data_IF_255173044644
#
_entry.id   IF_255173044644
#
_cell.length_a   1.000
_cell.length_b   1.000
_cell.length_c   1.000
_cell.angle_alpha   90.00
_cell.angle_beta   90.00
_cell.angle_gamma   90.00
#
_symmetry.space_group_name_H-M   'P 1'
#
loop_
_entity.id
_entity.type
_entity.pdbx_description
1 polymer ?
#
# COMPACT_ATOMS: atom_id res chain seq x y z
N UNK A 1 -36.68 -7.20 -0.07
CA UNK A 1 -35.54 -6.64 0.68
C UNK A 1 -34.68 -7.76 1.49
N UNK A 2 -33.32 -7.34 0.85
CA UNK A 2 -32.41 -8.49 1.52
C UNK A 2 -32.02 -8.08 2.95
N UNK A 3 -32.25 -8.71 3.99
CA UNK A 3 -32.05 -8.64 4.99
C UNK A 3 -30.67 -8.58 5.67
N UNK A 4 -29.86 -7.16 5.68
CA UNK A 4 -28.80 -6.83 5.38
C UNK A 4 -28.48 -7.27 6.99
N UNK A 5 -27.16 -8.13 7.10
CA UNK A 5 -26.82 -8.77 8.56
C UNK A 5 -26.26 -7.49 9.31
N UNK A 6 -26.89 -7.28 10.64
CA UNK A 6 -26.11 -6.34 11.19
C UNK A 6 -24.84 -6.15 11.31
N UNK A 7 -24.22 -7.44 11.59
CA UNK A 7 -22.43 -7.85 11.60
C UNK A 7 -21.82 -7.17 10.48
N UNK A 8 -22.31 -7.41 9.24
CA UNK A 8 -21.91 -6.70 8.44
C UNK A 8 -21.62 -5.29 8.10
N UNK A 9 -22.57 -5.09 8.42
CA UNK A 9 -22.74 -3.59 8.75
C UNK A 9 -21.94 -2.84 10.08
N UNK A 10 -22.05 -3.74 10.79
CA UNK A 10 -21.37 -3.10 11.98
C UNK A 10 -19.84 -3.20 11.82
N UNK A 11 -19.13 -4.67 10.62
CA UNK A 11 -18.06 -4.39 10.25
C UNK A 11 -17.62 -3.09 9.59
N UNK A 12 -18.39 -2.78 8.43
CA UNK A 12 -18.05 -1.57 7.37
C UNK A 12 -17.74 -0.16 8.55
N UNK A 13 -18.65 -0.27 9.72
CA UNK A 13 -19.06 0.84 10.77
C UNK A 13 -17.56 1.14 11.41
N UNK A 14 -16.89 -0.27 12.12
CA UNK A 14 -15.99 -0.12 12.95
C UNK A 14 -14.53 -0.18 11.83
N UNK A 15 -14.67 -0.71 10.28
CA UNK A 15 -13.48 -0.25 9.71
C UNK A 15 -13.62 1.07 8.95
N UNK A 16 -14.82 1.92 9.05
CA UNK A 16 -14.51 3.27 8.42
C UNK A 16 -14.08 3.84 10.22
N UNK A 17 -14.46 3.94 11.32
CA UNK A 17 -14.02 4.32 12.23
C UNK A 17 -12.79 4.33 12.77
N UNK A 18 -12.24 3.16 12.03
CA UNK A 18 -10.38 2.86 12.21
C UNK A 18 -9.96 3.73 11.38
N UNK A 19 -10.43 3.95 10.05
CA UNK A 19 -9.88 4.87 9.15
C UNK A 19 -9.74 6.09 9.56
N UNK A 20 -10.57 6.68 10.11
CA UNK A 20 -10.48 7.80 10.58
C UNK A 20 -10.02 8.12 11.54
N UNK A 21 -9.87 7.11 12.61
CA UNK A 21 -8.85 7.45 13.75
C UNK A 21 -7.44 7.14 13.47
N UNK A 22 -6.72 6.39 12.19
CA UNK A 22 -5.49 6.45 11.55
C UNK A 22 -5.04 7.91 11.14
N UNK A 23 -6.41 8.29 10.11
CA UNK A 23 -5.95 9.59 9.31
C UNK A 23 -5.71 10.29 10.49
N UNK A 24 -6.46 10.53 11.15
CA UNK A 24 -6.66 12.03 12.27
C UNK A 24 -5.09 11.94 13.52
N UNK A 25 -4.84 10.60 13.22
CA UNK A 25 -3.76 10.53 14.62
C UNK A 25 -2.13 10.82 13.76
N UNK A 26 -2.62 10.47 12.85
CA UNK A 26 -1.27 10.74 11.45
C UNK A 26 -1.50 12.10 10.90
N UNK A 27 -2.17 12.80 10.89
CA UNK A 27 -2.30 14.12 10.09
C UNK A 27 -1.26 14.95 9.96
N UNK A 28 -0.54 15.08 10.98
CA UNK A 28 0.39 16.24 10.82
C UNK A 28 2.39 15.65 10.70
N UNK A 29 1.93 14.18 10.81
CA UNK A 29 3.38 13.06 10.59
C UNK A 29 3.58 13.35 9.23
N UNK A 30 4.82 13.89 8.53
CA UNK A 30 5.71 14.07 7.73
C UNK A 30 5.85 12.67 6.74
N UNK A 31 6.13 12.11 8.13
CA UNK A 31 7.26 10.86 7.06
C UNK A 31 5.72 10.04 6.68
N UNK A 32 4.62 10.28 7.18
CA UNK A 32 3.29 9.28 6.70
C UNK A 32 3.17 10.37 5.36
N UNK A 33 2.64 11.40 5.56
CA UNK A 33 2.17 12.12 4.20
C UNK A 33 2.88 12.03 2.42
N UNK A 34 4.13 11.75 3.15
CA UNK A 34 5.89 11.99 2.16
C UNK A 34 5.23 10.30 1.35
N UNK A 35 5.46 9.23 1.94
CA UNK A 35 5.59 7.79 1.86
C UNK A 35 4.72 6.73 1.55
N UNK A 36 3.96 6.65 2.59
CA UNK A 36 3.02 5.64 3.19
C UNK A 36 1.98 5.86 2.59
N UNK A 37 1.08 7.33 2.44
CA UNK A 37 -0.35 7.43 2.54
C UNK A 37 -0.69 7.31 1.33
N UNK A 38 0.34 6.78 0.13
CA UNK A 38 -0.88 6.45 -0.72
C UNK A 38 -1.17 5.05 -1.10
N UNK A 39 0.01 4.27 -0.34
CA UNK A 39 -0.65 2.72 0.00
C UNK A 39 -1.98 2.42 0.38
N UNK A 40 -1.59 3.34 1.77
CA UNK A 40 -2.71 3.24 3.14
C UNK A 40 -4.04 3.71 2.19
N UNK A 41 -4.06 4.79 1.34
CA UNK A 41 -5.13 5.74 0.77
C UNK A 41 -6.04 4.33 -0.21
N UNK A 42 -4.99 3.99 -1.19
CA UNK A 42 -5.21 2.22 -1.63
C UNK A 42 -6.44 1.64 -1.19
N UNK A 43 -5.67 1.32 -0.16
CA UNK A 43 -6.46 0.22 0.67
C UNK A 43 -7.93 1.03 1.42
N UNK A 44 -7.79 2.10 1.71
CA UNK A 44 -9.15 3.06 2.28
C UNK A 44 -9.69 2.77 1.13
N UNK A 45 -9.64 3.27 -0.37
CA UNK A 45 -10.55 3.15 -1.53
C UNK A 45 -10.94 1.98 -1.70
N UNK A 46 -10.43 0.45 -1.56
CA UNK A 46 -11.14 -0.52 -1.68
C UNK A 46 -11.96 -0.81 -0.03
N UNK A 47 -11.82 -0.32 0.38
CA UNK A 47 -12.63 -0.73 1.83
C UNK A 47 -14.42 0.15 1.63
N UNK A 48 -13.79 1.39 1.44
CA UNK A 48 -14.80 2.22 0.75
C UNK A 48 -15.76 2.40 0.14
N UNK A 49 -15.33 1.65 -1.48
CA UNK A 49 -16.00 1.14 -2.25
C UNK A 49 -16.81 -0.34 -1.91
N UNK A 50 -16.32 -1.32 -1.23
CA UNK A 50 -17.12 -2.75 -0.96
C UNK A 50 -18.09 -2.20 0.19
N UNK A 51 -17.62 -1.28 0.93
CA UNK A 51 -19.27 -0.64 1.76
C UNK A 51 -20.29 -0.23 0.56
N UNK A 52 -19.75 0.82 -0.18
CA UNK A 52 -20.68 0.81 -1.06
C UNK A 52 -21.78 -0.03 -1.95
N UNK A 53 -20.92 -0.99 -2.52
CA UNK A 53 -21.35 -2.04 -3.59
C UNK A 53 -22.39 -3.23 -2.36
N UNK A 54 -21.49 -3.34 -1.29
CA UNK A 54 -22.60 -4.65 -0.34
C UNK A 54 -23.39 -3.93 0.78
N UNK A 55 -23.07 -3.07 1.09
CA UNK A 55 -23.74 -2.21 1.88
C UNK A 55 -24.91 -1.57 1.47
N UNK A 56 -24.78 -0.58 1.03
CA UNK A 56 -25.03 0.91 0.57
C UNK A 56 -25.79 0.71 -1.04
N UNK A 57 -25.72 -0.49 -1.83
CA UNK A 57 -26.19 -0.48 -2.84
C UNK A 57 -26.24 0.56 -3.69
N UNK A 58 -24.67 0.93 -4.02
CA UNK A 58 -24.47 2.23 -4.71
C UNK A 58 -25.84 3.63 -4.60
N UNK A 59 -26.27 3.65 -3.29
CA UNK A 59 -26.58 4.76 -3.09
C UNK A 59 -26.36 6.00 -3.18
N UNK A 60 -24.96 5.94 -2.96
CA UNK A 60 -24.24 6.94 -3.53
C UNK A 60 -23.44 6.95 -4.83
N UNK A 61 -22.95 7.80 -5.43
CA UNK A 61 -22.00 8.00 -6.79
C UNK A 61 -20.87 8.70 -6.09
N UNK A 62 -19.69 7.81 -5.73
CA UNK A 62 -18.93 8.49 -5.82
C UNK A 62 -17.91 8.43 -6.93
N UNK A 63 -16.49 9.64 -7.01
CA UNK A 63 -15.75 9.58 -7.44
C UNK A 63 -15.37 8.49 -8.34
N UNK A 64 -15.03 8.33 -9.37
CA UNK A 64 -14.57 7.52 -10.28
C UNK A 64 -13.00 6.95 -9.92
N UNK A 65 -12.03 8.08 -9.33
CA UNK A 65 -10.65 7.53 -8.95
C UNK A 65 -10.75 6.53 -7.93
N UNK A 66 -12.11 6.58 -7.15
CA UNK A 66 -11.53 5.37 -6.18
C UNK A 66 -11.53 4.21 -6.95
N UNK A 67 -12.70 3.84 -7.72
CA UNK A 67 -12.59 2.77 -8.67
C UNK A 67 -11.52 2.22 -9.02
N UNK A 68 -11.14 3.61 -9.97
CA UNK A 68 -9.55 2.97 -10.50
C UNK A 68 -8.30 2.78 -9.82
N UNK A 69 -7.91 3.71 -8.73
CA UNK A 69 -7.18 3.12 -7.21
C UNK A 69 -6.98 2.19 -6.99
N UNK A 70 -8.36 1.59 -6.42
CA UNK A 70 -8.79 -0.18 -5.46
C UNK A 70 -8.22 -1.18 -6.46
N UNK A 71 -8.42 -0.96 -8.19
CA UNK A 71 -7.83 -1.60 -8.96
C UNK A 71 -6.35 -1.95 -9.13
N UNK A 72 -5.58 -0.66 -8.30
CA UNK A 72 -4.02 -1.12 -8.50
C UNK A 72 -3.41 -1.87 -7.25
N UNK A 73 -4.64 -2.48 -6.39
CA UNK A 73 -3.96 -3.32 -5.30
C UNK A 73 -3.45 -4.97 -5.98
N UNK A 74 -3.89 -5.08 -6.81
CA UNK A 74 -2.61 -6.49 -7.11
C UNK A 74 -1.73 -5.62 -8.08
N UNK A 75 0.00 -6.54 -6.87
CA UNK A 75 1.10 -6.21 -7.39
C UNK A 75 1.12 -6.40 -8.64
N UNK A 76 0.60 -7.92 -8.92
CA UNK A 76 0.98 -8.57 -10.13
C UNK A 76 -0.65 -8.90 -10.95
N UNK A 77 -0.29 -8.54 -12.15
CA UNK A 77 -1.17 -8.44 -13.24
C UNK A 77 -1.25 -9.85 -13.90
N UNK A 78 -2.48 -10.95 -13.45
CA UNK A 78 -2.48 -12.20 -14.03
C UNK A 78 -3.51 -12.07 -15.43
N UNK A 79 -3.44 -11.62 -15.83
CA UNK A 79 -4.10 -11.33 -17.26
C UNK A 79 -2.88 -11.21 -18.23
N UNK A 80 -3.09 -12.10 -18.87
CA UNK A 80 -1.96 -12.34 -20.13
C UNK A 80 -2.06 -11.49 -21.17
N UNK A 81 -0.65 -11.61 -21.94
CA UNK A 81 -0.55 -10.54 -23.27
C UNK A 81 0.19 -9.35 -22.46
N UNK A 82 1.56 -9.53 -21.59
CA UNK A 82 2.34 -8.48 -21.72
C UNK A 82 2.01 -7.50 -20.76
N UNK A 83 1.42 -7.75 -19.79
CA UNK A 83 0.53 -6.25 -19.43
C UNK A 83 1.39 -6.63 -17.87
N UNK A 84 2.53 -6.54 -17.58
CA UNK A 84 3.09 -6.21 -16.18
C UNK A 84 4.13 -5.50 -17.24
N UNK A 85 4.53 -5.89 -18.32
CA UNK A 85 5.57 -5.23 -19.24
C UNK A 85 4.85 -3.40 -19.73
N UNK A 86 3.38 -3.54 -20.14
CA UNK A 86 2.64 -2.27 -20.24
C UNK A 86 2.56 -1.52 -19.36
N UNK A 87 2.76 -2.09 -17.73
CA UNK A 87 3.13 -1.12 -16.55
C UNK A 87 4.08 -0.61 -16.36
N UNK A 88 5.26 -1.47 -15.90
CA UNK A 88 6.37 -0.83 -16.54
C UNK A 88 6.84 0.21 -17.60
N UNK A 89 6.29 0.27 -19.03
CA UNK A 89 6.78 1.21 -19.62
C UNK A 89 6.02 2.18 -19.51
N UNK A 90 4.70 2.66 -19.38
CA UNK A 90 3.79 3.53 -18.83
C UNK A 90 4.59 4.16 -17.52
N UNK A 91 4.81 3.46 -16.33
CA UNK A 91 5.35 4.47 -15.51
C UNK A 91 6.75 4.85 -15.77
N UNK A 92 7.76 4.71 -16.63
CA UNK A 92 9.04 4.83 -16.90
C UNK A 92 8.82 5.98 -17.80
N UNK A 93 7.98 5.78 -19.25
CA UNK A 93 7.89 6.99 -19.97
C UNK A 93 6.83 7.95 -19.32
N UNK A 94 6.11 7.77 -18.50
CA UNK A 94 5.81 9.16 -17.48
C UNK A 94 6.84 9.56 -16.53
N UNK A 95 7.49 8.87 -16.26
CA UNK A 95 8.81 9.60 -15.47
C UNK A 95 9.54 10.56 -16.42
N UNK A 96 10.13 9.61 -17.63
CA UNK A 96 10.58 10.94 -18.78
C UNK A 96 10.38 11.85 -19.38
N UNK A 97 8.82 11.57 -19.31
CA UNK A 97 8.01 12.58 -20.23
C UNK A 97 7.76 13.41 -18.91
N UNK A 98 7.78 13.52 -17.28
CA UNK A 98 7.69 14.81 -16.50
C UNK A 98 8.94 15.30 -15.84
N UNK A 99 10.19 14.61 -16.21
CA UNK A 99 11.25 15.50 -15.86
C UNK A 99 12.72 15.53 -16.74
N UNK A 100 12.35 14.66 -18.29
CA UNK A 100 13.17 14.47 -19.19
C UNK A 100 14.25 13.06 -19.10
N UNK A 101 13.95 12.55 -19.95
CA UNK A 101 15.40 11.41 -20.09
C UNK A 101 16.77 11.65 -19.68
N UNK A 102 17.26 12.55 -19.80
CA UNK A 102 18.45 13.05 -19.63
C UNK A 102 19.11 13.39 -18.16
N UNK A 103 17.81 13.15 -17.44
CA UNK A 103 17.91 13.57 -15.83
C UNK A 103 17.79 12.54 -14.68
N UNK A 104 18.29 13.30 -13.57
CA UNK A 104 17.86 11.53 -12.72
C UNK A 104 16.14 11.92 -12.47
N UNK A 105 15.66 11.06 -12.64
CA UNK A 105 14.17 11.19 -13.15
C UNK A 105 13.36 10.06 -12.37
N UNK A 106 13.71 9.42 -11.34
CA UNK A 106 13.18 8.37 -10.78
C UNK A 106 13.28 8.82 -8.77
N UNK A 107 12.27 9.19 -8.37
CA UNK A 107 12.66 9.43 -6.74
C UNK A 107 12.70 8.27 -6.12
N UNK A 108 13.16 8.30 -4.64
CA UNK A 108 13.65 7.30 -3.54
C UNK A 108 13.32 8.17 -2.58
N UNK A 109 12.77 7.71 -1.92
CA UNK A 109 12.44 7.78 -0.21
C UNK A 109 13.89 7.02 0.82
N UNK A 110 14.51 8.05 1.43
CA UNK A 110 15.41 6.82 2.47
C UNK A 110 15.15 6.85 3.70
N UNK A 111 15.45 6.20 4.53
CA UNK A 111 15.35 6.51 5.79
C UNK A 111 16.76 6.68 6.72
N UNK A 112 16.97 7.09 7.77
CA UNK A 112 18.27 7.39 8.50
C UNK A 112 18.98 6.45 8.45
N UNK A 113 19.41 5.21 8.31
CA UNK A 113 20.02 4.55 7.93
C UNK A 113 20.76 4.31 5.93
N UNK A 114 19.83 4.93 5.75
CA UNK A 114 20.01 5.27 4.07
C UNK A 114 19.65 3.74 3.01
N UNK A 115 18.12 3.56 4.20
CA UNK A 115 17.92 2.27 3.34
C UNK A 115 16.60 2.67 2.39
N UNK A 116 16.20 2.26 1.12
CA UNK A 116 15.52 2.56 0.84
C UNK A 116 13.94 1.75 1.08
N UNK A 117 13.16 3.33 1.44
CA UNK A 117 11.99 3.20 1.81
C UNK A 117 10.29 2.71 1.00
N UNK A 118 10.78 3.96 -0.02
CA UNK A 118 9.78 4.21 -1.29
C UNK A 118 10.17 4.50 -2.37
N UNK A 119 9.36 5.06 -3.14
CA UNK A 119 9.77 5.15 -4.66
C UNK A 119 7.98 5.97 -5.14
N UNK A 120 8.93 6.97 -5.87
CA UNK A 120 8.02 7.99 -7.15
C UNK A 120 7.34 6.98 -8.05
N UNK A 121 7.99 5.56 -7.96
CA UNK A 121 7.10 4.62 -9.30
C UNK A 121 6.03 4.12 -8.98
N UNK A 122 5.98 3.70 -7.41
CA UNK A 122 4.90 3.47 -6.90
C UNK A 122 3.95 4.54 -6.61
N UNK A 123 4.03 5.73 -6.18
CA UNK A 123 2.85 6.86 -6.40
C UNK A 123 2.57 7.04 -7.64
N UNK A 124 3.48 6.60 -8.94
CA UNK A 124 3.00 6.75 -10.25
C UNK A 124 1.92 5.58 -10.84
N UNK A 125 2.53 4.78 -9.65
CA UNK A 125 1.30 2.96 -10.37
C UNK A 125 -0.02 3.40 -9.52
N UNK A 126 -0.23 3.84 -8.40
CA UNK A 126 -1.36 4.23 -8.12
C UNK A 126 -1.94 5.37 -8.59
N UNK A 127 -1.81 6.19 -9.48
CA UNK A 127 -2.49 7.33 -10.30
C UNK A 127 -2.27 6.91 -11.62
N UNK A 128 -2.27 6.14 -12.05
CA UNK A 128 -1.52 5.99 -13.52
C UNK A 128 -2.95 5.97 -14.25
N UNK A 129 -4.20 5.70 -13.81
CA UNK A 129 -5.31 5.76 -14.28
C UNK A 129 -5.92 6.74 -13.52
N UNK A 130 -5.33 7.32 -13.58
CA UNK A 130 -6.46 8.98 -12.74
C UNK A 130 -5.69 9.94 -13.66
N UNK A 131 -6.81 11.14 -13.15
CA UNK A 131 -6.53 12.79 -13.23
C UNK A 131 -5.03 13.27 -12.52
N UNK A 132 -4.45 12.15 -11.58
CA UNK A 132 -4.02 13.00 -10.53
C UNK A 132 -2.62 12.88 -10.60
N UNK A 133 -2.10 12.12 -11.51
CA UNK A 133 -0.35 12.10 -11.81
C UNK A 133 -0.58 13.74 -11.85
N UNK A 134 0.94 14.12 -11.54
CA UNK A 134 1.42 15.24 -11.58
C UNK A 134 2.60 15.54 -12.50
N UNK A 135 2.66 16.43 -13.30
CA UNK A 135 3.83 17.27 -14.37
C UNK A 135 4.45 18.14 -13.94
N UNK A 136 5.08 17.82 -13.18
CA UNK A 136 6.05 19.27 -12.90
C UNK A 136 6.69 20.19 -14.21
N UNK A 137 6.63 19.41 -15.17
CA UNK A 137 7.55 20.31 -16.26
C UNK A 137 6.45 21.25 -17.07
N UNK A 138 4.79 21.18 -16.57
CA UNK A 138 3.56 21.53 -17.39
C UNK A 138 2.83 22.29 -15.71
N UNK A 139 2.93 21.80 -14.87
CA UNK A 139 2.32 22.22 -13.60
C UNK A 139 2.96 22.99 -12.56
N UNK A 140 2.24 23.66 -11.95
CA UNK A 140 3.11 24.51 -10.93
C UNK A 140 2.75 23.51 -9.39
N UNK A 141 3.62 23.97 -8.28
CA UNK A 141 3.93 23.27 -7.11
C UNK A 141 2.27 23.26 -6.06
N UNK A 142 1.87 24.38 -6.52
CA UNK A 142 0.78 24.66 -5.99
C UNK A 142 -0.12 23.73 -6.49
N UNK A 143 -0.60 23.55 -7.92
CA UNK A 143 -1.83 22.83 -8.74
C UNK A 143 -1.57 21.49 -8.10
N UNK A 144 -0.31 20.95 -8.39
CA UNK A 144 0.24 19.75 -8.28
C UNK A 144 -0.39 19.36 -6.75
N UNK A 145 0.03 19.99 -5.61
CA UNK A 145 -0.20 19.78 -4.27
C UNK A 145 -2.04 20.01 -4.02
N UNK A 146 -2.40 20.60 -4.86
CA UNK A 146 -3.93 21.08 -4.73
C UNK A 146 -4.61 19.45 -5.41
N UNK A 147 -4.16 19.47 -6.33
CA UNK A 147 -4.53 18.25 -7.14
C UNK A 147 -4.68 17.00 -6.07
N UNK A 148 -3.45 16.86 -5.35
CA UNK A 148 -3.10 15.59 -4.74
C UNK A 148 -3.92 15.35 -3.36
N UNK A 149 -3.84 16.54 -2.32
CA UNK A 149 -4.41 17.22 -1.40
C UNK A 149 -5.85 16.69 -1.59
N UNK A 150 -6.70 17.43 -2.35
CA UNK A 150 -8.09 17.63 -2.73
C UNK A 150 -8.58 15.91 -3.08
N UNK A 151 -7.92 15.30 -3.96
CA UNK A 151 -8.25 13.85 -3.24
C UNK A 151 -8.49 13.08 -2.17
N UNK A 152 -7.02 13.23 -1.16
CA UNK A 152 -7.07 13.00 -0.04
C UNK A 152 -8.07 13.02 1.09
N UNK A 153 -8.29 14.24 0.56
CA UNK A 153 -9.47 15.29 1.34
C UNK A 153 -10.79 14.18 0.97
N UNK A 154 -10.91 14.53 -0.07
CA UNK A 154 -12.36 13.60 -0.71
C UNK A 154 -12.37 12.18 0.10
N UNK A 155 -11.66 11.41 0.54
CA UNK A 155 -11.50 10.24 0.68
C UNK A 155 -11.90 10.22 2.45
N UNK A 156 -11.43 11.52 2.79
CA UNK A 156 -11.44 11.31 4.48
C UNK A 156 -13.11 12.11 4.84
N UNK A 157 -13.92 12.90 3.40
CA UNK A 157 -14.99 13.62 3.48
C UNK A 157 -15.87 12.44 3.44
N UNK A 158 -15.46 11.57 2.55
CA UNK A 158 -16.49 9.98 2.10
C UNK A 158 -16.62 8.74 3.13
N UNK A 159 -15.17 9.07 3.66
CA UNK A 159 -15.61 8.01 5.35
C UNK A 159 -16.18 8.78 6.09
N UNK A 160 -16.74 9.73 6.44
CA UNK A 160 -17.25 10.33 7.39
C UNK A 160 -19.04 10.68 6.58
N UNK A 161 -19.13 10.82 5.43
CA UNK A 161 -20.59 10.28 4.89
C UNK A 161 -21.50 9.22 5.19
N UNK A 162 -20.15 8.34 4.45
CA UNK A 162 -20.60 6.75 5.15
C UNK A 162 -20.70 6.73 6.40
N UNK A 163 -20.16 7.05 7.59
CA UNK A 163 -20.32 6.43 8.72
C UNK A 163 -21.87 7.13 9.03
N UNK A 164 -21.75 8.69 8.78
CA UNK A 164 -23.39 8.70 9.41
C UNK A 164 -24.56 8.13 8.63
N UNK A 165 -24.29 7.51 7.21
CA UNK A 165 -25.31 6.65 6.78
C UNK A 165 -25.13 5.52 7.10
N UNK A 166 -24.60 5.00 7.66
CA UNK A 166 -24.66 3.71 8.69
C UNK A 166 -25.46 3.79 9.56
N UNK A 167 -25.60 4.84 10.16
CA UNK A 167 -25.78 5.47 11.44
C UNK A 167 -27.23 5.51 11.48
N UNK A 168 -27.57 6.30 10.43
CA UNK A 168 -29.55 6.73 10.52
C UNK A 168 -29.97 5.42 9.80
N UNK A 169 -29.22 4.49 8.65
CA UNK A 169 -29.77 3.67 8.23
C UNK A 169 -30.50 2.64 9.08
N UNK A 170 -29.03 2.03 9.88
CA UNK A 170 -29.10 0.69 10.65
C UNK A 170 -29.46 1.30 12.41
N UNK A 171 -29.45 2.65 12.80
CA UNK A 171 -29.71 3.13 14.33
C UNK A 171 -28.72 2.48 14.83
N UNK A 172 -27.43 2.81 14.67
CA UNK A 172 -26.20 2.52 15.46
C UNK A 172 -26.11 3.30 16.18
N UNK A 173 -26.40 2.87 17.50
CA UNK A 173 -26.22 4.00 18.63
C UNK A 173 -24.44 4.87 19.11
N UNK A 174 -24.11 5.74 18.58
CA UNK A 174 -22.62 6.15 19.18
C UNK A 174 -22.41 6.28 20.48
N UNK A 175 -21.17 5.40 20.95
CA UNK A 175 -20.38 5.68 21.59
C UNK A 175 -19.70 6.80 21.50
N UNK A 176 -19.50 7.83 21.97
CA UNK A 176 -18.31 8.64 22.03
C UNK A 176 -16.88 8.78 22.72
N UNK A 177 -16.67 7.74 23.64
CA UNK A 177 -15.72 6.56 23.83
C UNK A 177 -15.00 5.95 22.95
N UNK A 178 -15.47 6.12 21.93
CA UNK A 178 -14.23 5.47 20.46
C UNK A 178 -13.37 6.54 20.23
N UNK A 179 -13.41 7.83 20.33
CA UNK A 179 -12.73 8.48 19.39
C UNK A 179 -11.77 9.20 20.41
N UNK A 180 -10.49 8.62 20.73
CA UNK A 180 -9.51 9.50 21.85
C UNK A 180 -8.33 9.47 20.89
N UNK A 181 -8.38 10.58 20.38
CA UNK A 181 -6.76 10.88 19.21
C UNK A 181 -5.74 11.24 20.02
N UNK A 182 -4.79 10.63 19.22
CA UNK A 182 -3.57 11.27 20.07
C UNK A 182 -3.03 11.41 18.61
N UNK A 183 -2.32 12.30 18.88
CA UNK A 183 -1.29 12.79 17.80
C UNK A 183 -0.03 12.17 18.31
N UNK A 184 0.62 11.07 16.51
CA UNK A 184 1.62 10.80 16.42
C UNK A 184 2.52 11.89 14.97
N UNK A 185 3.31 12.30 15.94
CA UNK A 185 4.07 13.41 15.23
C UNK A 185 5.53 12.25 14.54
N UNK A 186 6.06 12.97 13.67
CA UNK A 186 7.49 13.06 12.85
C UNK A 186 7.74 14.15 12.48
N UNK A 187 9.28 14.89 13.29
CA UNK A 187 9.71 16.17 12.53
C UNK A 187 10.34 15.83 12.00
N UNK A 188 10.84 15.10 11.66
CA UNK A 188 11.98 14.28 10.67
C UNK A 188 11.31 14.03 9.25
N UNK A 189 11.89 14.33 8.09
CA UNK A 189 11.19 13.72 6.56
C UNK A 189 12.51 12.83 6.10
N UNK A 190 12.25 12.14 5.25
CA UNK A 190 12.70 11.31 4.88
C UNK A 190 14.08 12.13 4.00
N UNK A 191 15.22 11.16 3.30
CA UNK A 191 16.12 11.89 3.01
C UNK A 191 15.71 11.12 1.35
N UNK A 192 15.37 12.41 0.22
CA UNK A 192 15.02 12.02 -0.79
C UNK A 192 16.42 11.87 -2.11
N UNK A 193 16.53 10.88 -3.14
CA UNK A 193 17.55 10.39 -3.76
C UNK A 193 17.03 10.28 -4.95
N UNK A 194 17.64 10.55 -5.97
CA UNK A 194 17.17 10.63 -7.81
C UNK A 194 18.00 9.51 -8.44
N UNK A 195 17.83 9.12 -9.17
CA UNK A 195 18.16 8.00 -9.72
C UNK A 195 17.79 7.98 -11.44
N UNK A 196 18.55 8.18 -12.48
CA UNK A 196 18.37 7.87 -13.70
C UNK A 196 17.79 7.15 -14.05
N UNK A 197 16.87 6.79 -14.66
CA UNK A 197 16.05 5.27 -15.17
C UNK A 197 16.73 4.35 -15.70
N UNK A 198 18.04 5.07 -16.66
CA UNK A 198 18.91 4.33 -17.56
C UNK A 198 20.25 3.12 -16.26
N UNK A 199 19.98 3.77 -15.61
CA UNK A 199 20.57 3.10 -14.24
C UNK A 199 19.95 2.23 -13.54
N UNK A 200 18.82 2.05 -12.93
CA UNK A 200 18.33 1.49 -12.64
C UNK A 200 17.42 0.22 -13.69
N UNK A 201 16.93 0.45 -14.84
CA UNK A 201 16.45 -0.56 -15.67
C UNK A 201 17.59 -0.77 -16.73
N UNK A 202 17.22 -1.91 -17.64
CA UNK A 202 18.32 -2.29 -18.61
C UNK A 202 17.25 -2.21 -19.80
N UNK A 203 17.60 -1.86 -20.77
CA UNK A 203 17.30 -1.90 -22.00
C UNK A 203 16.74 -3.15 -22.46
N UNK A 204 17.40 -3.91 -22.51
CA UNK A 204 17.29 -5.43 -23.01
C UNK A 204 16.38 -6.07 -22.78
N UNK A 205 15.62 -6.05 -21.50
CA UNK A 205 14.58 -6.83 -21.41
C UNK A 205 13.32 -5.98 -20.46
N UNK A 206 12.12 -5.88 -21.17
CA UNK A 206 11.37 -5.27 -20.40
C UNK A 206 10.83 -6.62 -19.37
N UNK A 207 10.58 -7.51 -19.54
CA UNK A 207 10.38 -8.89 -18.65
C UNK A 207 11.17 -8.25 -17.28
N UNK A 208 12.58 -8.14 -17.41
CA UNK A 208 13.76 -8.23 -16.14
C UNK A 208 13.05 -6.69 -15.53
N UNK A 209 13.03 -5.54 -16.50
CA UNK A 209 12.40 -4.47 -15.37
C UNK A 209 10.96 -4.58 -15.37
N UNK A 210 10.30 -5.43 -15.84
CA UNK A 210 8.83 -5.69 -14.70
C UNK A 210 9.19 -6.16 -13.43
N UNK A 211 10.06 -7.70 -13.39
CA UNK A 211 10.60 -7.78 -12.31
C UNK A 211 11.36 -6.85 -11.43
N UNK A 212 12.20 -6.16 -11.72
CA UNK A 212 12.72 -5.48 -10.60
C UNK A 212 11.64 -3.85 -10.14
N UNK A 213 10.44 -3.61 -11.04
CA UNK A 213 9.51 -2.78 -10.94
C UNK A 213 8.50 -3.43 -9.69
N UNK A 214 8.28 -4.92 -9.30
CA UNK A 214 7.53 -5.56 -9.00
C UNK A 214 8.24 -5.78 -7.45
N UNK A 215 9.22 -5.73 -7.38
CA UNK A 215 9.99 -5.95 -6.24
C UNK A 215 10.42 -4.49 -5.85
N UNK A 216 10.50 -3.46 -6.52
CA UNK A 216 10.48 -2.12 -5.96
C UNK A 216 8.90 -1.69 -5.29
N UNK A 217 7.65 -2.45 -5.89
CA UNK A 217 6.64 -1.97 -5.28
C UNK A 217 6.43 -2.94 -3.96
N UNK A 218 6.80 -4.16 -3.76
CA UNK A 218 6.76 -4.97 -2.43
C UNK A 218 7.65 -4.64 -1.59
N UNK A 219 8.84 -3.64 -1.84
CA UNK A 219 9.32 -3.52 -0.76
C UNK A 219 8.86 -2.28 -0.27
N UNK A 220 7.97 -1.22 -1.22
CA UNK A 220 7.33 0.34 -0.37
C UNK A 220 6.31 -0.52 0.25
N UNK A 221 5.27 -1.81 0.00
CA UNK A 221 4.37 -2.14 0.88
C UNK A 221 4.87 -2.83 2.48
N UNK A 222 6.35 -3.56 1.93
CA UNK A 222 6.44 -3.85 2.88
C UNK A 222 6.78 -3.17 3.98
N UNK A 223 7.76 -1.92 3.16
CA UNK A 223 7.97 -1.15 4.46
C UNK A 223 6.74 -0.03 5.19
N UNK A 224 5.85 -0.05 4.26
CA UNK A 224 4.17 0.22 4.77
C UNK A 224 4.06 -0.28 5.69
N UNK A 225 4.30 -1.41 5.94
CA UNK A 225 3.46 -2.85 6.97
C UNK A 225 4.36 -2.15 8.52
N UNK A 226 5.91 -2.54 8.03
CA UNK A 226 6.69 -2.26 9.15
C UNK A 226 6.47 -0.79 9.78
N UNK A 227 6.43 -0.08 9.05
CA UNK A 227 5.83 1.55 9.45
C UNK A 227 4.62 1.59 10.43
N UNK A 228 3.68 1.07 10.13
CA UNK A 228 2.13 1.00 10.60
C UNK A 228 2.30 -0.02 12.30
N UNK A 229 3.51 -0.91 11.76
CA UNK A 229 3.68 -1.06 13.33
C UNK A 229 4.72 -0.35 13.83
N UNK A 230 5.56 -0.13 14.05
CA UNK A 230 7.08 0.89 14.80
C UNK A 230 6.59 2.05 14.95
N UNK A 231 6.32 2.95 13.97
CA UNK A 231 6.10 4.60 13.87
C UNK A 231 4.33 4.79 14.30
N UNK A 232 3.45 3.95 13.83
CA UNK A 232 2.27 4.19 14.26
C UNK A 232 2.13 3.70 15.49
N UNK A 233 1.35 2.31 15.30
CA UNK A 233 1.50 1.45 16.94
C UNK A 233 1.81 1.77 17.84
N UNK A 234 2.97 1.68 17.42
CA UNK A 234 4.42 1.71 18.99
C UNK A 234 4.94 3.43 19.31
N UNK A 235 3.94 4.04 18.73
CA UNK A 235 4.37 5.32 19.09
C UNK A 235 2.89 5.79 19.84
N UNK A 236 1.74 5.48 19.81
CA UNK A 236 0.79 5.78 20.65
C UNK A 236 0.36 5.25 21.80
N UNK A 237 0.61 6.06 22.65
CA UNK A 237 0.85 6.72 24.07
C UNK A 237 -0.37 5.24 24.91
N UNK A 238 -1.95 5.63 23.98
CA UNK A 238 -2.53 4.26 25.02
C UNK A 238 -3.20 3.59 23.58
N UNK A 239 -2.73 2.64 22.79
CA UNK A 239 -3.57 2.05 21.24
C UNK A 239 -4.65 1.32 22.38
N UNK A 240 -5.69 1.73 21.72
CA UNK A 240 -6.69 0.69 21.81
C UNK A 240 -7.18 -0.17 20.94
N UNK A 241 -8.32 -1.02 21.10
CA UNK A 241 -8.53 -2.08 20.12
C UNK A 241 -8.71 -1.47 18.80
N UNK A 242 -9.67 -0.63 18.59
CA UNK A 242 -9.86 0.15 16.93
C UNK A 242 -8.11 0.34 16.41
N UNK A 243 -7.19 0.45 17.15
CA UNK A 243 -6.05 0.61 16.38
C UNK A 243 -4.70 -0.68 16.18
N UNK A 244 -5.60 -1.94 17.03
CA UNK A 244 -4.89 -3.05 16.41
C UNK A 244 -6.00 -3.89 15.77
N UNK A 245 -6.58 -3.67 15.39
CA UNK A 245 -7.96 -3.76 14.57
C UNK A 245 -7.28 -3.29 13.04
N UNK A 246 -7.07 -1.89 12.83
CA UNK A 246 -7.27 -1.48 11.76
C UNK A 246 -5.40 -1.73 11.36
N UNK A 247 -4.87 -1.72 12.05
CA UNK A 247 -3.59 -2.46 12.03
C UNK A 247 -3.63 -4.05 11.83
N UNK A 248 -4.16 -5.03 12.16
CA UNK A 248 -4.02 -6.62 11.37
C UNK A 248 -4.70 -6.33 10.04
N UNK A 249 -6.19 -5.46 10.16
CA UNK A 249 -6.87 -5.57 8.45
C UNK A 249 -5.71 -5.00 7.62
N UNK A 250 -5.08 -3.75 7.73
CA UNK A 250 -4.07 -3.59 6.47
C UNK A 250 -3.03 -4.40 6.20
N UNK A 251 -2.50 -4.86 7.69
CA UNK A 251 -1.45 -5.99 7.48
C UNK A 251 -1.93 -6.86 6.75
N UNK A 252 -2.85 -7.79 6.78
CA UNK A 252 -3.42 -8.92 6.48
C UNK A 252 -3.74 -9.09 4.84
N UNK A 253 -4.30 -7.76 4.28
CA UNK A 253 -4.67 -7.25 2.99
C UNK A 253 -3.59 -6.68 2.02
N UNK A 254 -2.41 -6.69 3.18
CA UNK A 254 -0.96 -6.14 2.39
C UNK A 254 -0.01 -7.66 2.16
N UNK A 255 -0.32 -8.40 3.26
CA UNK A 255 0.64 -9.34 2.99
C UNK A 255 0.37 -10.52 2.30
N UNK A 256 -1.24 -10.77 2.00
CA UNK A 256 -1.87 -11.82 1.00
C UNK A 256 -1.17 -11.05 -1.09
N UNK A 257 -1.29 -9.54 -0.81
CA UNK A 257 -1.21 -9.17 -1.96
C UNK A 257 0.29 -9.15 -2.32
N UNK A 258 1.57 -8.98 -1.34
CA UNK A 258 2.67 -9.30 -1.41
C UNK A 258 3.09 -10.63 -1.75
N UNK A 259 2.36 -11.67 -1.01
CA UNK A 259 2.83 -12.70 -1.14
C UNK A 259 2.65 -13.76 -2.49
N UNK A 260 1.53 -13.26 -2.71
CA UNK A 260 1.25 -13.16 -4.53
C UNK A 260 1.71 -12.89 -5.40
N UNK A 261 2.34 -11.84 -5.40
CA UNK A 261 3.15 -10.69 -6.09
C UNK A 261 4.45 -11.88 -6.52
N UNK A 262 5.06 -12.52 -4.84
CA UNK A 262 6.15 -13.36 -5.35
C UNK A 262 5.88 -14.46 -5.76
N UNK A 263 4.89 -15.20 -5.32
CA UNK A 263 4.64 -16.42 -6.08
C UNK A 263 4.39 -16.57 -8.03
N UNK A 264 3.88 -15.21 -8.14
CA UNK A 264 3.53 -14.91 -9.27
C UNK A 264 4.67 -14.58 -10.09
N UNK A 265 6.20 -14.10 -9.23
CA UNK A 265 6.92 -13.98 -9.64
C UNK A 265 7.63 -15.42 -9.82
N UNK A 266 7.82 -15.86 -9.19
CA UNK A 266 8.39 -16.83 -8.98
C UNK A 266 7.73 -18.11 -10.40
N UNK A 267 6.45 -17.81 -10.31
CA UNK A 267 5.74 -18.38 -11.30
C UNK A 267 6.21 -18.17 -13.17
N UNK A 268 6.12 -16.96 -12.82
CA UNK A 268 5.97 -16.43 -14.72
C UNK A 268 7.79 -15.08 -14.81
N UNK A 269 8.14 -15.29 -13.97
CA UNK A 269 9.52 -14.64 -13.72
C UNK A 269 10.57 -15.79 -13.64
N UNK A 270 10.69 -16.63 -13.82
CA UNK A 270 11.70 -17.48 -13.39
C UNK A 270 13.41 -18.11 -13.41
N UNK A 271 13.92 -17.19 -14.38
CA UNK A 271 15.19 -17.11 -14.87
C UNK A 271 15.29 -15.78 -13.51
N UNK A 272 15.00 -14.44 -13.47
CA UNK A 272 15.35 -13.40 -12.97
C UNK A 272 15.10 -13.79 -11.19
N UNK A 273 13.72 -14.83 -10.88
CA UNK A 273 13.48 -15.47 -9.46
C UNK A 273 14.97 -15.81 -9.20
N UNK A 274 15.15 -16.78 -9.80
CA UNK A 274 16.34 -18.30 -9.78
C UNK A 274 17.84 -16.99 -9.25
N UNK A 275 17.92 -16.59 -10.02
CA UNK A 275 18.97 -15.71 -10.42
C UNK A 275 18.69 -14.30 -8.58
N UNK A 276 18.08 -13.80 -8.88
CA UNK A 276 17.50 -12.98 -6.88
C UNK A 276 17.60 -14.17 -5.75
N UNK A 277 17.21 -15.63 -5.68
CA UNK A 277 17.05 -16.61 -4.89
C UNK A 277 18.69 -17.11 -4.86
N UNK A 278 19.65 -17.40 -5.75
CA UNK A 278 20.76 -17.53 -5.83
C UNK A 278 21.81 -16.63 -4.95
N UNK A 279 21.69 -15.37 -5.23
CA UNK A 279 22.16 -14.32 -4.85
C UNK A 279 21.83 -14.27 -3.34
N UNK A 280 20.32 -14.94 -2.80
CA UNK A 280 20.06 -14.66 -1.20
C UNK A 280 20.55 -16.02 -0.93
N UNK A 281 21.17 -16.59 -1.84
CA UNK A 281 21.80 -18.17 -1.27
C UNK A 281 20.55 -18.76 -0.62
N UNK A 282 19.42 -18.99 -1.62
CA UNK A 282 17.91 -19.60 -1.20
C UNK A 282 16.89 -19.15 -0.27
N UNK A 283 17.29 -18.19 0.48
CA UNK A 283 16.66 -17.34 1.37
C UNK A 283 15.21 -16.85 1.22
N UNK A 284 15.26 -16.15 -0.34
CA UNK A 284 14.09 -15.96 -0.40
C UNK A 284 13.01 -17.01 -0.64
N UNK A 285 13.39 -17.95 -1.32
CA UNK A 285 12.48 -19.02 -1.44
C UNK A 285 11.98 -19.71 -0.53
N UNK A 286 13.26 -20.09 0.60
CA UNK A 286 12.48 -20.07 2.14
C UNK A 286 11.46 -19.55 2.92
N UNK A 287 11.44 -18.29 2.44
CA UNK A 287 10.59 -17.41 3.18
C UNK A 287 8.97 -17.30 2.48
N UNK A 288 9.30 -17.69 1.40
CA UNK A 288 8.13 -17.95 0.48
C UNK A 288 7.33 -19.11 0.53
N UNK A 289 8.06 -20.19 0.78
CA UNK A 289 7.83 -21.46 0.87
C UNK A 289 7.22 -21.81 2.51
N UNK A 290 7.45 -21.38 3.55
CA UNK A 290 7.86 -20.93 4.89
C UNK A 290 6.43 -20.28 5.18
N UNK A 291 5.99 -19.22 4.69
CA UNK A 291 4.96 -18.10 4.57
C UNK A 291 3.55 -19.63 4.06
N UNK A 292 3.93 -20.16 2.69
CA UNK A 292 2.87 -21.06 2.20
C UNK A 292 2.28 -22.06 2.84
N UNK A 293 3.10 -22.62 3.84
CA UNK A 293 3.27 -23.35 4.74
C UNK A 293 2.63 -23.57 6.50
N UNK A 294 2.78 -21.92 6.45
CA UNK A 294 2.36 -21.36 7.89
C UNK A 294 0.82 -20.69 8.12
N UNK A 295 1.20 -19.20 7.75
CA UNK A 295 -0.17 -18.19 7.52
C UNK A 295 -0.41 -17.89 6.55
N UNK A 296 -0.11 -18.53 5.46
CA UNK A 296 -1.05 -18.37 4.23
C UNK A 296 -2.64 -18.36 4.17
N UNK A 297 -3.13 -19.44 4.97
CA UNK A 297 -4.24 -19.61 5.15
C UNK A 297 -5.23 -18.41 5.40
N UNK A 298 -4.80 -18.73 6.87
CA UNK A 298 -5.25 -17.37 7.89
C UNK A 298 -4.74 -16.03 6.86
N UNK A 299 -3.93 -15.33 6.57
CA UNK A 299 -3.31 -13.91 5.14
C UNK A 299 -4.85 -14.11 4.66
N UNK A 300 -5.12 -14.86 3.65
CA UNK A 300 -6.54 -15.28 2.48
C UNK A 300 -7.52 -15.12 3.24
N UNK A 301 -7.83 -16.02 4.36
CA UNK A 301 -9.28 -15.32 5.07
C UNK A 301 -9.52 -14.24 5.47
N UNK A 302 -8.45 -13.57 6.32
CA UNK A 302 -8.77 -12.03 6.51
C UNK A 302 -8.89 -11.42 5.59
N UNK A 303 -8.21 -11.55 4.27
CA UNK A 303 -8.33 -10.74 3.02
C UNK A 303 -9.56 -11.04 2.58
N UNK A 304 -9.84 -11.74 2.47
CA UNK A 304 -11.16 -12.38 2.06
C UNK A 304 -12.37 -11.64 2.28
N UNK A 305 -12.27 -11.37 3.78
CA UNK A 305 -13.04 -10.81 4.56
C UNK A 305 -13.14 -9.17 4.49
N UNK A 306 -12.98 -8.67 3.24
CA UNK A 306 -12.99 -7.12 2.68
C UNK A 306 -14.22 -7.92 1.93
N UNK A 307 -14.23 -8.60 1.26
CA UNK A 307 -15.89 -8.57 0.90
C UNK A 307 -17.28 -9.29 2.48
N UNK A 308 -17.73 -7.73 2.40
CA UNK A 308 -18.84 -8.04 3.21
C UNK A 308 -19.70 -9.70 3.14
N UNK A 309 -19.71 -10.11 4.24
CA UNK A 309 -20.33 -11.38 3.73
C UNK A 309 -22.23 -10.92 4.42
N UNK A 310 -23.29 -10.42 3.54
CA UNK A 310 -24.44 -9.86 3.87
C UNK A 310 -25.30 -11.00 4.16
N UNK A 311 -25.15 -12.33 3.65
CA UNK A 311 -25.92 -13.23 3.66
C UNK A 311 -26.18 -14.50 4.21
N UNK A 312 -24.90 -14.64 5.45
CA UNK A 312 -24.57 -15.47 6.13
C UNK A 312 -25.11 -14.54 7.81
N UNK A 313 -25.55 -15.78 8.68
CA UNK A 313 -25.53 -15.64 10.19
C UNK A 313 -24.81 -16.00 10.66
N UNK A 314 -23.45 -16.08 10.67
CA UNK A 314 -22.16 -16.22 11.06
C UNK A 314 -21.53 -14.75 11.22
N UNK A 315 -21.40 -14.82 12.63
CA UNK A 315 -20.34 -13.31 12.65
C UNK A 315 -19.40 -12.98 11.97
N UNK A 316 -18.68 -14.71 12.55
CA UNK A 316 -17.15 -14.44 12.08
C UNK A 316 -16.94 -14.89 10.45
N UNK A 317 -17.79 -14.78 9.71
CA UNK A 317 -17.35 -14.47 8.15
C UNK A 317 -17.43 -13.03 7.87
N UNK A 318 -17.31 -12.28 8.61
CA UNK A 318 -17.02 -11.07 8.39
C UNK A 318 -15.98 -10.58 9.39
N UNK A 319 -15.00 -9.45 9.29
CA UNK A 319 -13.69 -9.01 9.72
C UNK A 319 -13.61 -8.72 11.49
N UNK A 320 -14.90 -8.25 12.09
CA UNK A 320 -15.26 -7.91 13.01
C UNK A 320 -15.41 -9.13 13.72
N UNK A 321 -16.31 -9.72 14.00
CA UNK A 321 -16.43 -10.79 14.29
C UNK A 321 -15.55 -11.76 14.16
N UNK A 322 -14.94 -12.00 13.23
CA UNK A 322 -13.77 -12.84 13.44
C UNK A 322 -12.74 -12.62 14.67
N UNK A 323 -12.15 -11.19 14.10
CA UNK A 323 -11.32 -10.77 15.38
C UNK A 323 -11.56 -10.77 16.84
N UNK A 324 -12.73 -10.00 17.01
CA UNK A 324 -13.43 -10.29 18.45
C UNK A 324 -13.41 -11.82 18.94
N UNK A 325 -13.54 -12.63 17.95
CA UNK A 325 -13.63 -14.14 18.32
C UNK A 325 -11.90 -14.72 18.85
N UNK A 326 -10.91 -14.04 17.71
CA UNK A 326 -9.77 -14.34 18.01
C UNK A 326 -9.51 -13.36 19.34
N UNK A 327 -9.51 -12.45 19.61
CA UNK A 327 -9.54 -11.76 20.57
C UNK A 327 -10.00 -12.51 21.91
N UNK A 328 -10.64 -13.04 22.24
CA UNK A 328 -11.65 -13.77 23.37
C UNK A 328 -11.04 -15.02 23.40
N UNK A 329 -9.87 -15.20 22.75
CA UNK A 329 -9.71 -16.37 22.78
C UNK A 329 -7.69 -15.95 22.99
N UNK A 330 -7.48 -15.31 22.21
CA UNK A 330 -6.26 -14.73 23.11
C UNK A 330 -6.00 -13.53 22.86
N UNK A 331 -6.16 -12.57 23.63
CA UNK A 331 -5.87 -11.03 23.75
C UNK A 331 -4.76 -10.45 23.03
N UNK A 332 -3.70 -11.45 23.11
CA UNK A 332 -2.60 -11.03 22.32
C UNK A 332 -2.86 -11.18 20.55
N UNK A 333 -3.47 -11.95 20.30
CA UNK A 333 -3.46 -12.38 18.65
C UNK A 333 -2.89 -11.06 17.79
N UNK A 334 -3.16 -10.25 18.04
CA UNK A 334 -3.24 -8.80 16.78
C UNK A 334 -2.06 -8.90 16.71
N UNK A 335 -1.63 -8.94 18.11
CA UNK A 335 0.21 -8.38 18.04
C UNK A 335 0.35 -9.29 17.82
N UNK A 336 0.59 -11.10 18.16
CA UNK A 336 1.61 -12.04 18.08
C UNK A 336 1.66 -12.37 16.48
N UNK A 337 0.65 -11.96 15.42
CA UNK A 337 0.29 -12.11 13.90
C UNK A 337 1.22 -11.30 13.29
N UNK A 338 0.68 -10.25 13.97
CA UNK A 338 1.46 -9.08 13.32
C UNK A 338 3.28 -8.84 13.47
N UNK A 339 3.47 -9.55 14.34
CA UNK A 339 4.84 -9.51 15.16
C UNK A 339 5.20 -10.84 14.11
N UNK A 340 4.45 -11.69 13.67
CA UNK A 340 4.61 -13.00 13.12
C UNK A 340 5.03 -12.36 11.65
N UNK A 341 3.83 -12.00 10.92
CA UNK A 341 4.23 -11.32 9.86
C UNK A 341 5.67 -10.24 9.38
N UNK A 342 5.53 -9.55 10.52
CA UNK A 342 6.62 -8.44 10.33
C UNK A 342 7.66 -9.27 10.41
N UNK A 343 8.19 -10.15 12.13
CA UNK A 343 9.60 -10.45 11.86
C UNK A 343 9.62 -11.86 11.30
N UNK A 344 9.20 -12.07 11.08
CA UNK A 344 9.71 -14.09 10.18
C UNK A 344 8.99 -14.29 8.85
N UNK A 345 8.67 -12.86 8.56
CA UNK A 345 8.56 -12.83 7.17
C UNK A 345 9.54 -11.34 6.24
N UNK A 346 8.75 -10.36 6.81
CA UNK A 346 8.49 -8.92 6.21
C UNK A 346 9.79 -8.02 6.22
N UNK A 347 10.54 -8.36 7.70
CA UNK A 347 12.10 -8.18 7.76
C UNK A 347 13.02 -8.45 6.83
N UNK A 348 12.96 -9.70 7.26
CA UNK A 348 13.90 -10.77 6.00
C UNK A 348 14.01 -10.47 4.84
N UNK A 349 12.68 -10.50 3.90
CA UNK A 349 12.68 -10.37 2.47
C UNK A 349 12.35 -8.93 2.00
N UNK A 350 12.02 -7.91 3.06
CA UNK A 350 12.98 -6.48 2.57
C UNK A 350 14.61 -6.56 2.85
N UNK A 351 15.23 -6.94 3.42
CA UNK A 351 16.59 -7.21 3.50
C UNK A 351 17.06 -7.88 2.22
N UNK A 352 16.38 -8.96 1.64
CA UNK A 352 16.72 -9.81 0.64
C UNK A 352 16.42 -8.69 -1.03
N UNK A 353 15.67 -7.79 -0.63
CA UNK A 353 14.89 -6.77 -1.84
C UNK A 353 16.26 -6.35 -1.83
N UNK A 354 16.59 -5.03 -0.33
CA UNK A 354 17.34 -4.33 -0.67
C UNK A 354 18.47 -4.17 -1.21
N UNK A 355 19.30 -5.70 -0.98
CA UNK A 355 20.25 -6.01 -1.27
C UNK A 355 20.43 -6.31 -2.34
N UNK A 356 19.13 -7.23 -3.42
CA UNK A 356 19.26 -7.32 -4.69
C UNK A 356 19.32 -6.00 -5.66
N UNK A 357 18.06 -5.33 -4.99
CA UNK A 357 18.17 -3.76 -5.79
C UNK A 357 19.57 -2.95 -5.91
N UNK A 358 19.85 -2.73 -4.53
CA UNK A 358 20.93 -2.29 -4.69
C UNK A 358 21.34 -0.54 -4.84
N UNK A 359 19.87 -0.22 -4.67
CA UNK A 359 19.41 1.28 -5.02
C UNK A 359 20.45 2.28 -4.78
N UNK A 360 20.72 2.00 -3.23
CA UNK A 360 21.66 3.05 -2.23
C UNK A 360 22.99 3.42 -2.96
N UNK A 361 23.24 2.06 -3.84
CA UNK A 361 24.61 2.35 -4.09
C UNK A 361 24.53 2.89 -5.80
N UNK A 362 23.45 3.21 -6.35
CA UNK A 362 23.73 3.38 -7.68
C UNK A 362 24.23 4.76 -7.63
N UNK A 363 24.74 5.43 -8.11
CA UNK A 363 25.56 6.96 -7.98
C UNK A 363 24.30 7.73 -9.31
N UNK A 364 23.87 8.82 -9.16
CA UNK A 364 23.15 9.49 -9.91
C UNK A 364 23.79 10.36 -10.96
N UNK A 365 23.39 10.82 -12.03
CA UNK A 365 23.91 11.21 -12.49
C UNK A 365 24.25 12.62 -12.25
N UNK A 366 25.67 13.51 -12.18
CA UNK A 366 25.96 14.40 -11.61
C UNK A 366 25.62 15.84 -12.87
N UNK A 367 25.43 17.03 -12.02
CA UNK A 367 24.89 17.99 -12.92
C UNK A 367 25.48 18.52 -13.82
N UNK A 368 26.82 18.19 -14.00
CA UNK A 368 27.76 17.91 -15.32
C UNK A 368 27.30 17.04 -16.34
N UNK A 369 27.13 16.58 -16.03
CA UNK A 369 26.33 14.89 -16.83
C UNK A 369 25.23 15.07 -17.67
N UNK A 370 24.09 16.04 -16.80
CA UNK A 370 23.02 16.43 -17.31
C UNK A 370 22.98 17.53 -17.98
N UNK A 371 24.15 18.76 -17.95
CA UNK A 371 24.21 19.63 -18.68
C UNK A 371 24.68 19.11 -20.22
N UNK A 372 26.00 18.41 -20.11
CA UNK A 372 26.42 17.60 -21.09
C UNK A 372 25.25 17.36 -22.14
N UNK A 373 24.74 16.24 -21.50
CA UNK A 373 23.54 15.05 -22.55
C UNK A 373 22.34 16.49 -23.14
N UNK A 374 22.27 17.32 -22.17
CA UNK A 374 21.49 18.23 -22.86
C UNK A 374 22.01 19.00 -23.97
N UNK A 375 23.48 19.65 -24.12
CA UNK A 375 23.84 20.42 -25.12
C UNK A 375 24.30 19.06 -26.15
N UNK A 376 24.06 17.90 -25.71
CA UNK A 376 24.79 16.77 -27.15
C UNK A 376 23.79 16.14 -27.48
N UNK A 377 22.32 16.35 -27.35
CA UNK A 377 21.30 15.95 -27.91
C UNK A 377 21.40 17.05 -28.78
N UNK A 378 22.03 16.58 -29.83
CA UNK A 378 21.26 17.24 -32.00
C UNK A 378 20.92 16.29 -32.71
#
# INVERSE_FOLDING_TARGET
MVKINSNAVMTAYIDLKSIQRLILNLNENKEFACTHIYSIFRDTCLIIHEIIDKILDNVIEVDERIKKIRNTVHLYIKKGGGQNQKVYKKIVDYHINAFGEDTNNIGFYLNESNEVIGSTLYCAYIFLRTENLPFPNSETKDEIRDKTFSFAQYIGEVSAILLNMLEELFEIKTSDELMTFEKVDSKESYRCKDVNHKLLFSFKSDLSNSFILRLIFSLQEINDVIWLKEKYIDKLQKPINLDWYILLRLVSLKTDEIMDNFFNIKQHLENDFQEWNIKSNGNVEYLIDKYEQGIKEECSTLRNMIHYNIETESIEDNFLGFYNKKVSQDLEYPLKFVNEVINLYFKPLRSEILKYLNIDKITPLSDWEIIKNRLFKQ
#
